data_IF_528898194002
#
_entry.id   IF_528898194002
#
_cell.length_a   1.000
_cell.length_b   1.000
_cell.length_c   1.000
_cell.angle_alpha   90.00
_cell.angle_beta   90.00
_cell.angle_gamma   90.00
#
_symmetry.space_group_name_H-M   'P 1'
#
loop_
_entity.id
_entity.type
_entity.pdbx_description
1 polymer ?
#
# COMPACT_ATOMS: atom_id res chain seq x y z
N UNK A 1 8.62 19.47 -21.18
CA UNK A 1 7.25 18.96 -21.44
C UNK A 1 6.35 17.61 -21.83
N UNK A 2 7.36 17.03 -22.44
CA UNK A 2 7.09 15.81 -23.39
C UNK A 2 8.09 14.52 -21.96
N UNK A 3 9.17 14.94 -21.40
CA UNK A 3 10.15 14.77 -20.75
C UNK A 3 9.40 14.11 -18.77
N UNK A 4 8.61 14.77 -18.28
CA UNK A 4 7.93 15.20 -17.15
C UNK A 4 6.53 14.11 -18.03
N UNK A 5 6.04 14.41 -18.69
CA UNK A 5 4.85 13.32 -18.78
C UNK A 5 4.99 11.92 -19.05
N UNK A 6 6.40 11.70 -19.35
CA UNK A 6 7.02 10.21 -19.73
C UNK A 6 7.31 10.07 -18.40
N UNK A 7 7.54 10.64 -17.73
CA UNK A 7 8.10 10.41 -16.15
C UNK A 7 6.67 9.85 -15.16
N UNK A 8 6.04 10.79 -15.60
CA UNK A 8 4.37 10.38 -14.72
C UNK A 8 3.45 9.08 -15.01
N UNK A 9 4.04 9.28 -16.38
CA UNK A 9 3.18 7.80 -17.41
C UNK A 9 3.85 7.41 -16.68
N UNK A 10 5.04 7.02 -16.75
CA UNK A 10 5.97 5.17 -16.15
C UNK A 10 5.60 5.14 -14.68
N UNK A 11 5.90 6.27 -13.82
CA UNK A 11 5.29 6.07 -13.06
C UNK A 11 4.28 5.80 -11.83
N UNK A 12 3.46 6.43 -12.72
CA UNK A 12 1.82 5.42 -13.03
C UNK A 12 1.51 4.32 -13.12
N UNK A 13 2.40 3.83 -14.45
CA UNK A 13 2.54 2.15 -14.65
C UNK A 13 3.52 1.56 -13.88
N UNK A 14 4.41 1.64 -13.11
CA UNK A 14 4.88 1.24 -12.29
C UNK A 14 5.03 0.95 -10.63
N UNK A 15 4.01 1.99 -10.67
CA UNK A 15 3.31 1.43 -9.10
C UNK A 15 1.77 0.86 -9.28
N UNK A 16 1.75 0.07 -8.56
CA UNK A 16 0.56 -0.63 -8.48
C UNK A 16 -0.50 0.59 -7.60
N UNK A 17 -1.81 0.43 -7.59
CA UNK A 17 -2.63 1.63 -7.08
C UNK A 17 -2.90 1.20 -5.39
N UNK A 18 -2.78 1.86 -4.42
CA UNK A 18 -2.84 1.31 -2.88
C UNK A 18 -3.07 2.36 -2.39
N UNK A 19 -3.86 1.90 -1.09
CA UNK A 19 -4.54 2.92 0.50
C UNK A 19 -3.42 2.89 1.40
N UNK A 20 -2.82 3.94 1.63
CA UNK A 20 -1.86 4.44 2.60
C UNK A 20 -2.55 4.81 3.78
N UNK A 21 -2.19 4.48 4.88
CA UNK A 21 -2.60 5.41 6.13
C UNK A 21 -1.22 5.32 7.39
N UNK A 22 -1.10 6.64 7.57
CA UNK A 22 -0.05 7.01 8.48
C UNK A 22 -0.74 7.91 9.44
N UNK A 23 -0.09 7.40 10.66
CA UNK A 23 -0.22 8.00 12.34
C UNK A 23 1.33 8.91 12.23
N UNK A 24 1.41 9.67 13.39
CA UNK A 24 2.05 10.61 13.79
C UNK A 24 2.32 10.18 15.13
N UNK A 25 1.69 8.67 16.17
CA UNK A 25 1.86 8.00 17.25
C UNK A 25 3.03 7.73 17.63
N UNK A 26 3.19 7.15 18.79
CA UNK A 26 4.94 6.08 18.93
C UNK A 26 5.03 4.96 18.11
N UNK A 27 4.95 4.74 17.09
CA UNK A 27 5.07 3.92 16.06
C UNK A 27 4.33 2.66 16.73
N UNK A 28 5.24 1.38 16.38
CA UNK A 28 4.98 -0.31 16.56
C UNK A 28 5.77 -0.26 17.88
N UNK A 29 4.88 -0.29 19.17
CA UNK A 29 5.13 -0.34 20.46
C UNK A 29 5.23 -1.98 20.95
N UNK A 30 4.39 -2.65 20.01
CA UNK A 30 4.04 -4.14 20.34
C UNK A 30 4.93 -5.03 19.62
N UNK A 31 5.01 -6.27 19.84
CA UNK A 31 5.50 -7.69 18.46
C UNK A 31 4.51 -8.68 18.78
N UNK A 32 3.43 -8.18 19.54
CA UNK A 32 1.53 -8.92 19.52
C UNK A 32 1.04 -7.96 17.82
N UNK A 33 0.33 -8.65 17.19
CA UNK A 33 0.15 -8.70 15.75
C UNK A 33 -1.87 -8.90 16.56
N UNK A 34 -2.47 -7.11 16.07
CA UNK A 34 -4.40 -7.22 16.50
C UNK A 34 -4.97 -7.80 15.38
N UNK A 35 -6.51 -7.91 15.81
CA UNK A 35 -7.29 -8.69 14.77
C UNK A 35 -7.18 -7.67 13.62
N UNK A 36 -7.10 -6.22 13.44
CA UNK A 36 -7.27 -5.76 12.27
C UNK A 36 -6.26 -5.83 11.39
N UNK A 37 -5.16 -5.93 11.91
CA UNK A 37 -3.91 -6.52 11.12
C UNK A 37 -3.72 -7.90 10.41
N UNK A 38 -4.70 -8.82 11.24
CA UNK A 38 -4.60 -9.75 10.51
C UNK A 38 -5.49 -10.09 9.28
N UNK A 39 -6.71 -9.13 9.54
CA UNK A 39 -7.64 -8.93 8.42
C UNK A 39 -7.42 -8.34 7.36
N UNK A 40 -6.25 -7.02 7.34
CA UNK A 40 -5.91 -6.52 5.81
C UNK A 40 -4.64 -7.79 5.34
N UNK A 41 -3.77 -8.89 6.38
CA UNK A 41 -3.08 -9.63 5.46
C UNK A 41 -4.08 -10.31 4.82
N UNK A 42 -5.45 -10.79 5.52
CA UNK A 42 -5.80 -12.12 5.00
C UNK A 42 -6.50 -11.49 3.65
N UNK A 43 -7.00 -9.50 3.47
CA UNK A 43 -7.39 -8.96 2.43
C UNK A 43 -6.66 -8.95 1.18
N UNK A 44 -5.35 -8.63 1.71
CA UNK A 44 -4.12 -8.49 0.58
C UNK A 44 -4.11 -9.45 0.09
N UNK A 45 -4.35 -11.25 0.44
CA UNK A 45 -4.10 -12.48 0.15
C UNK A 45 -5.54 -12.38 -0.51
N UNK A 46 -6.89 -12.23 -0.29
CA UNK A 46 -8.05 -11.87 -1.12
C UNK A 46 -7.61 -11.40 -2.93
N UNK A 47 -7.09 -10.08 -2.50
CA UNK A 47 -7.29 -9.57 -3.62
C UNK A 47 -6.23 -9.44 -4.44
N UNK A 48 -5.06 -10.54 -4.16
CA UNK A 48 -3.71 -10.69 -4.76
C UNK A 48 -2.72 -9.24 -4.79
N UNK A 49 -3.04 -8.88 -3.72
CA UNK A 49 -2.22 -7.80 -3.00
C UNK A 49 -1.11 -7.57 -2.10
N UNK A 50 -0.40 -6.76 -1.83
CA UNK A 50 0.94 -7.04 -0.88
C UNK A 50 0.36 -5.75 0.47
N UNK A 51 0.37 -6.49 1.69
CA UNK A 51 -0.49 -5.61 2.85
C UNK A 51 1.14 -5.37 3.41
N UNK A 52 1.77 -4.10 4.00
CA UNK A 52 3.08 -3.45 5.15
C UNK A 52 2.41 -2.88 6.13
N UNK A 53 2.93 -3.04 7.16
CA UNK A 53 2.40 -2.11 8.49
C UNK A 53 4.02 -2.06 8.81
N UNK A 54 4.83 -0.43 8.76
CA UNK A 54 5.79 -0.28 9.79
C UNK A 54 5.85 0.65 10.30
N UNK A 55 6.78 0.40 11.30
CA UNK A 55 7.18 1.73 11.82
C UNK A 55 8.04 3.07 11.16
N UNK A 56 7.78 4.47 11.68
CA UNK A 56 8.14 4.79 10.83
C UNK A 56 9.31 5.33 11.69
N UNK A 57 10.61 6.37 11.13
CA UNK A 57 11.32 6.95 11.63
C UNK A 57 11.37 8.52 11.59
N UNK A 58 11.12 9.83 12.88
CA UNK A 58 11.76 9.45 14.14
C UNK A 58 10.48 8.69 14.55
N UNK A 59 8.91 8.87 14.63
CA UNK A 59 7.87 7.94 14.95
C UNK A 59 6.88 7.86 13.62
N UNK A 60 5.66 7.57 14.18
CA UNK A 60 4.48 7.19 13.54
C UNK A 60 4.41 5.92 13.02
N UNK A 61 3.21 5.09 12.63
CA UNK A 61 3.04 3.45 11.89
C UNK A 61 2.81 4.22 10.17
N UNK A 62 2.92 3.67 9.36
CA UNK A 62 2.40 3.38 7.86
C UNK A 62 1.86 2.01 7.98
N UNK A 63 0.81 2.01 7.74
CA UNK A 63 0.04 0.82 6.69
C UNK A 63 -0.48 1.03 5.51
N UNK A 64 0.16 0.05 4.53
CA UNK A 64 -0.16 0.30 3.40
C UNK A 64 -0.66 -1.24 2.44
N UNK A 65 -2.26 -0.85 1.70
CA UNK A 65 -2.16 -1.97 1.01
C UNK A 65 -2.19 -1.75 -0.56
N UNK A 66 -1.26 -2.30 -1.35
CA UNK A 66 -1.28 -1.97 -2.72
C UNK A 66 -1.88 -3.44 -3.30
N UNK A 67 -2.44 -3.59 -4.81
CA UNK A 67 -2.84 -4.49 -5.21
C UNK A 67 -2.84 -4.17 -6.75
N UNK A 68 -2.56 -5.57 -7.74
CA UNK A 68 -2.50 -4.97 -9.14
C UNK A 68 -3.59 -4.33 -9.79
N UNK A 69 -3.15 -3.39 -10.65
CA UNK A 69 -4.34 -3.04 -11.64
C UNK A 69 -4.86 -4.82 -12.31
N UNK A 70 -5.89 -4.51 -12.20
CA UNK A 70 -6.71 -5.60 -13.47
C UNK A 70 -6.04 -5.24 -14.51
N UNK A 71 -5.88 -6.23 -15.36
CA UNK A 71 -5.79 -6.47 -16.72
C UNK A 71 -7.26 -5.57 -17.23
N UNK A 72 -7.82 -4.52 -17.90
CA UNK A 72 -8.66 -4.37 -18.18
C UNK A 72 -9.79 -4.78 -19.00
N UNK A 73 -10.27 -6.12 -18.68
CA UNK A 73 -11.17 -6.97 -19.78
C UNK A 73 -12.27 -6.88 -19.14
N UNK A 74 -12.81 -5.83 -18.32
CA UNK A 74 -14.32 -5.66 -17.76
C UNK A 74 -14.74 -4.39 -17.79
N UNK A 75 -13.59 -3.31 -18.91
CA UNK A 75 -14.12 -2.16 -19.54
C UNK A 75 -14.04 -1.79 -20.59
N UNK A 76 -13.59 -2.95 -21.58
CA UNK A 76 -14.27 -2.69 -22.67
C UNK A 76 -15.89 -2.90 -23.19
#
# INVERSE_FOLDING_TARGET
>A
FLFFAFYEYFFSLVRNPGLSIMDNGLGINSSKEGWGTKQFKNLAQQIKGKFRRVSLYPQGTLCELSWPLANSFWWQ
#
